data_IF_812489725003
#
_entry.id   IF_812489725003
#
_cell.length_a   1.000
_cell.length_b   1.000
_cell.length_c   1.000
_cell.angle_alpha   90.00
_cell.angle_beta   90.00
_cell.angle_gamma   90.00
#
_symmetry.space_group_name_H-M   'P 1'
#
loop_
_entity.id
_entity.type
_entity.pdbx_description
1 polymer ?
#
# COMPACT_ATOMS: atom_id res chain seq x y z
N UNK A 1 -15.66 -7.64 -9.85
CA UNK A 1 -14.04 -7.78 -9.12
C UNK A 1 -14.00 -6.44 -8.82
N UNK A 2 -13.18 -6.41 -7.40
CA UNK A 2 -12.38 -5.00 -6.87
C UNK A 2 -11.39 -4.98 -7.68
N UNK A 3 -11.31 -3.09 -8.43
CA UNK A 3 -9.62 -2.95 -9.31
C UNK A 3 -8.65 -2.57 -8.51
N UNK A 4 -8.97 -2.68 -6.69
CA UNK A 4 -8.09 -2.52 -6.02
C UNK A 4 -8.15 -3.44 -4.43
N UNK A 5 -7.05 -3.50 -3.89
CA UNK A 5 -7.51 -4.28 -2.62
C UNK A 5 -6.08 -3.29 -1.70
N UNK A 6 -6.44 -3.57 -0.12
CA UNK A 6 -4.61 -2.78 0.49
C UNK A 6 -3.56 -2.90 0.15
N UNK A 7 -3.43 -4.52 -0.30
CA UNK A 7 -2.15 -4.93 -0.72
C UNK A 7 -1.68 -3.99 -1.97
N UNK A 8 -2.22 -4.45 -3.32
CA UNK A 8 -1.97 -3.68 -4.58
C UNK A 8 -1.93 -1.98 -4.08
N UNK A 9 -2.87 -1.39 -3.39
CA UNK A 9 -2.55 0.26 -2.81
C UNK A 9 -1.24 0.58 -2.41
N UNK A 10 -0.73 -0.36 -1.09
CA UNK A 10 0.42 -0.44 -0.46
C UNK A 10 1.50 -0.89 -1.06
N UNK A 11 1.63 -1.58 -2.35
CA UNK A 11 2.44 -2.06 -3.15
C UNK A 11 2.71 -0.68 -4.66
N UNK A 12 1.57 0.13 -4.42
CA UNK A 12 1.95 0.88 -5.56
C UNK A 12 2.41 2.31 -4.93
N UNK A 13 2.27 2.23 -3.59
CA UNK A 13 2.50 3.48 -2.86
C UNK A 13 4.15 3.12 -2.98
N UNK A 14 4.44 2.40 -2.70
CA UNK A 14 5.84 1.73 -1.93
C UNK A 14 6.75 2.04 -3.53
N UNK A 15 6.59 2.13 -4.77
CA UNK A 15 6.88 2.16 -5.77
C UNK A 15 8.04 3.81 -6.06
N UNK A 16 8.97 4.18 -7.00
CA UNK A 16 9.57 5.21 -6.97
C UNK A 16 8.63 6.36 -7.23
N UNK A 17 7.47 5.98 -7.60
CA UNK A 17 6.42 7.07 -8.02
C UNK A 17 5.40 7.27 -7.00
N UNK A 18 5.09 8.15 -6.59
CA UNK A 18 4.06 8.22 -5.78
C UNK A 18 2.69 7.92 -6.10
N UNK A 19 1.59 6.98 -5.22
CA UNK A 19 0.19 6.73 -5.83
C UNK A 19 -0.35 7.71 -6.00
N UNK A 20 -0.82 7.98 -7.30
CA UNK A 20 -2.20 8.84 -7.59
C UNK A 20 -3.30 9.07 -7.62
N UNK A 21 -4.12 9.49 -6.54
CA UNK A 21 -5.49 9.23 -6.96
C UNK A 21 -5.94 10.69 -7.29
N UNK A 22 -7.07 10.55 -8.08
CA UNK A 22 -7.99 11.46 -8.92
C UNK A 22 -8.86 11.78 -8.50
N UNK A 23 -9.12 12.94 -8.48
CA UNK A 23 -10.82 13.45 -7.78
C UNK A 23 -11.72 13.08 -8.91
N UNK A 24 -12.60 12.50 -7.69
CA UNK A 24 -13.44 11.35 -7.85
C UNK A 24 -13.38 10.11 -8.53
N UNK A 25 -12.45 9.60 -7.95
CA UNK A 25 -12.56 7.80 -8.03
C UNK A 25 -13.78 7.34 -7.66
N UNK A 26 -14.56 7.89 -6.90
CA UNK A 26 -15.83 7.60 -6.58
C UNK A 26 -16.67 7.09 -7.74
N UNK A 27 -16.72 8.04 -8.60
CA UNK A 27 -17.13 8.42 -9.72
C UNK A 27 -17.19 7.25 -10.48
N UNK A 28 -15.81 6.78 -10.81
CA UNK A 28 -15.39 5.88 -11.39
C UNK A 28 -15.85 4.08 -11.19
N UNK A 29 -16.62 4.12 -9.90
CA UNK A 29 -16.33 2.57 -9.63
C UNK A 29 -14.85 1.79 -9.00
N UNK A 30 -14.64 2.52 -8.21
CA UNK A 30 -13.16 2.84 -7.78
C UNK A 30 -13.03 2.40 -6.17
N UNK A 31 -12.96 1.44 -5.40
CA UNK A 31 -12.95 1.38 -4.02
C UNK A 31 -11.39 2.17 -3.79
N UNK A 32 -10.46 2.57 -4.47
CA UNK A 32 -9.49 3.12 -4.11
C UNK A 32 -9.35 4.51 -3.23
N UNK A 33 -10.44 5.43 -3.59
CA UNK A 33 -10.81 6.27 -2.30
C UNK A 33 -10.58 5.65 -0.92
N UNK A 34 -11.51 4.90 -0.67
CA UNK A 34 -12.03 4.42 0.73
C UNK A 34 -10.53 3.47 1.19
N UNK A 35 -10.25 3.11 0.61
CA UNK A 35 -8.80 2.15 0.57
C UNK A 35 -7.67 3.50 1.12
N UNK A 36 -7.52 4.15 0.31
CA UNK A 36 -6.04 4.80 0.90
C UNK A 36 -6.47 6.04 2.06
N UNK A 37 -7.78 6.41 2.11
CA UNK A 37 -8.42 7.11 3.47
C UNK A 37 -8.34 5.99 5.00
N UNK A 38 -8.51 4.71 4.62
CA UNK A 38 -8.27 4.19 5.52
C UNK A 38 -6.66 3.71 6.06
N UNK A 39 -6.01 3.47 4.90
CA UNK A 39 -4.50 3.16 5.20
C UNK A 39 -3.65 4.43 5.67
N UNK A 40 -4.17 5.52 4.96
CA UNK A 40 -3.67 7.03 5.70
C UNK A 40 -4.07 6.89 7.49
N UNK A 41 -5.40 6.67 7.68
CA UNK A 41 -5.87 6.38 8.90
C UNK A 41 -4.89 5.32 10.04
N UNK A 42 -4.49 4.85 9.26
CA UNK A 42 -3.97 3.48 9.88
C UNK A 42 -2.38 4.35 9.65
N UNK A 43 -2.02 5.49 9.32
CA UNK A 43 -0.86 5.64 9.05
C UNK A 43 -0.29 4.85 8.21
N UNK A 44 -0.51 3.86 7.26
CA UNK A 44 0.03 3.14 6.28
C UNK A 44 0.70 4.07 5.06
N UNK A 45 -0.39 5.16 4.63
CA UNK A 45 0.26 6.24 3.91
C UNK A 45 0.10 7.41 4.26
N UNK A 46 1.37 8.28 3.44
CA UNK A 46 1.03 9.68 3.62
C UNK A 46 0.99 10.60 2.25
N UNK A 47 0.21 11.36 2.96
CA UNK A 47 0.17 12.55 1.44
C UNK A 47 1.65 13.05 1.27
N UNK A 48 2.46 13.22 -0.39
CA UNK A 48 3.36 13.66 -0.32
C UNK A 48 3.06 14.97 -1.31
N UNK A 49 1.83 15.12 -1.62
CA UNK A 49 1.58 16.25 -2.90
C UNK A 49 0.31 16.27 -3.18
N UNK A 50 0.36 17.02 -4.07
CA UNK A 50 -1.00 17.80 -4.93
C UNK A 50 -1.15 18.28 -5.80
N UNK A 51 -1.36 18.25 -7.16
CA UNK A 51 -1.56 18.60 -7.94
C UNK A 51 -2.86 19.18 -8.85
N UNK A 52 -3.55 19.87 -10.33
CA UNK A 52 -4.75 20.18 -10.50
C UNK A 52 -5.48 18.33 -11.19
N UNK A 53 -4.64 17.34 -10.94
CA UNK A 53 -5.13 16.40 -11.45
C UNK A 53 -5.13 15.58 -10.11
N UNK A 54 -4.87 15.73 -8.97
CA UNK A 54 -5.49 15.19 -7.57
C UNK A 54 -4.22 14.67 -6.84
N UNK A 55 -4.35 13.82 -5.84
CA UNK A 55 -3.42 14.24 -4.27
C UNK A 55 -2.73 13.08 -5.14
N UNK A 56 -1.14 12.69 -3.87
CA UNK A 56 0.03 11.98 -4.50
C UNK A 56 0.08 11.20 -2.89
N UNK A 57 -0.01 10.09 -2.93
CA UNK A 57 0.61 8.65 -1.46
C UNK A 57 1.44 8.60 -1.64
N UNK A 58 2.60 8.40 -0.65
CA UNK A 58 3.71 7.42 -0.72
C UNK A 58 3.19 6.27 0.40
N UNK A 59 3.98 5.44 0.74
CA UNK A 59 4.29 4.45 1.65
C UNK A 59 4.71 4.28 2.99
N UNK A 60 4.06 4.89 4.22
CA UNK A 60 5.17 4.75 5.33
C UNK A 60 6.16 3.42 5.51
N UNK A 61 6.86 3.65 6.55
CA UNK A 61 7.69 2.43 6.72
C UNK A 61 6.38 1.25 7.87
N UNK A 62 5.99 1.38 8.25
CA UNK A 62 3.98 0.93 8.95
C UNK A 62 3.55 0.44 7.58
N UNK A 63 3.27 1.18 6.40
CA UNK A 63 2.89 0.66 5.61
C UNK A 63 3.48 -0.64 4.85
N UNK A 64 4.66 -0.55 4.69
CA UNK A 64 5.80 -1.29 4.68
C UNK A 64 5.66 -2.87 4.88
N UNK A 65 5.61 -2.61 6.51
CA UNK A 65 5.48 -3.49 7.19
C UNK A 65 4.55 -4.33 6.95
N UNK A 66 2.87 -3.80 6.93
CA UNK A 66 1.58 -4.00 6.90
C UNK A 66 1.99 -5.12 5.50
N UNK A 67 2.42 -3.76 4.45
CA UNK A 67 2.54 -4.71 2.87
C UNK A 67 3.27 -6.09 2.92
N UNK A 68 4.42 -6.32 3.49
CA UNK A 68 5.25 -7.79 3.46
C UNK A 68 4.28 -8.79 4.45
N UNK A 69 3.80 -8.50 5.72
CA UNK A 69 2.93 -8.80 6.25
C UNK A 69 1.76 -9.37 5.07
N UNK A 70 1.36 -8.98 4.20
CA UNK A 70 0.04 -9.37 3.80
C UNK A 70 0.09 -10.37 2.20
N UNK A 71 1.54 -9.95 1.92
CA UNK A 71 2.33 -10.86 0.77
C UNK A 71 2.83 -12.28 1.64
N UNK A 72 3.15 -12.11 2.65
CA UNK A 72 3.42 -13.25 3.45
C UNK A 72 2.33 -14.23 3.61
N UNK A 73 0.90 -13.67 4.01
CA UNK A 73 -0.12 -14.43 3.99
C UNK A 73 -1.01 -14.79 2.92
N UNK A 74 -0.13 -14.11 1.75
CA UNK A 74 -1.08 -14.78 0.30
C UNK A 74 -0.66 -15.89 -0.06
N UNK A 75 0.76 -15.29 -0.04
CA UNK A 75 2.05 -16.81 -0.15
C UNK A 75 1.57 -18.26 0.27
N UNK A 76 1.61 -18.27 1.68
CA UNK A 76 1.31 -19.21 2.70
C UNK A 76 -0.31 -19.76 2.32
N UNK A 77 -0.70 -18.88 2.16
CA UNK A 77 -2.63 -19.79 1.33
C UNK A 77 -2.11 -20.22 0.49
N UNK A 78 -1.26 -19.75 -0.98
CA UNK A 78 -1.14 -20.40 -1.99
C UNK A 78 0.18 -21.27 -1.94
N UNK A 79 0.52 -22.04 -0.89
CA UNK A 79 2.13 -22.60 -1.14
C UNK A 79 2.84 -22.08 -1.80
N UNK A 80 2.95 -21.15 -1.74
CA UNK A 80 4.20 -20.29 -2.59
C UNK A 80 5.18 -19.73 -1.09
N UNK A 81 6.67 -20.28 -1.29
CA UNK A 81 8.10 -20.01 -0.39
C UNK A 81 7.78 -18.18 -0.28
N UNK A 82 7.75 -18.05 1.03
CA UNK A 82 7.93 -16.69 1.84
C UNK A 82 9.11 -15.83 2.55
N UNK A 83 10.52 -16.75 2.12
CA UNK A 83 12.10 -16.57 2.38
C UNK A 83 12.36 -15.19 1.91
N UNK A 84 11.82 -14.72 0.91
CA UNK A 84 12.16 -13.56 0.40
C UNK A 84 11.62 -12.20 1.08
N UNK A 85 10.14 -12.62 0.94
CA UNK A 85 9.08 -11.94 2.19
C UNK A 85 9.53 -11.66 3.37
N UNK A 86 9.77 -12.57 3.97
CA UNK A 86 9.89 -12.98 5.37
C UNK A 86 11.28 -12.10 5.58
N UNK A 87 12.35 -12.55 4.99
CA UNK A 87 13.53 -11.56 4.80
C UNK A 87 13.81 -10.21 5.19
N UNK A 88 12.56 -9.40 4.29
CA UNK A 88 12.52 -8.21 3.73
C UNK A 88 11.88 -7.92 4.69
N UNK A 89 10.37 -8.09 5.41
CA UNK A 89 9.56 -8.02 6.94
C UNK A 89 10.44 -8.01 8.04
N UNK A 90 11.71 -8.42 8.31
CA UNK A 90 12.40 -8.69 9.33
C UNK A 90 13.85 -7.34 9.28
N UNK A 91 14.43 -7.19 7.76
CA UNK A 91 15.04 -5.88 7.53
C UNK A 91 14.30 -4.60 8.11
N UNK A 92 12.79 -4.53 7.83
CA UNK A 92 12.14 -3.60 8.35
C UNK A 92 11.93 -3.15 9.48
N UNK A 93 11.70 -4.53 10.78
CA UNK A 93 11.42 -4.83 11.72
C UNK A 93 12.75 -4.41 12.27
N UNK A 94 13.92 -4.98 12.02
CA UNK A 94 15.14 -4.53 12.62
C UNK A 94 15.54 -3.13 12.61
N UNK A 95 14.56 -1.96 11.68
CA UNK A 95 15.42 -0.66 11.17
C UNK A 95 14.12 -0.04 11.43
N UNK A 96 13.63 0.23 12.88
CA UNK A 96 12.61 1.66 13.39
C UNK A 96 13.18 2.87 12.68
N UNK A 97 12.27 3.12 11.84
CA UNK A 97 12.44 4.40 11.16
C UNK A 97 12.01 5.76 11.81
#
# INVERSE_FOLDING_TARGET
>A
MAKFNAEKVLWLASLERPLHVAPMEAARFSDLDGIVEERVALGHLEKCGSDDSGDYYRCTHAGLIDLYKMKIAWRKKNGKSIDKEMAKLNELQASPS
#
